data_IF_538903781468
#
_entry.id   IF_538903781468
#
_cell.length_a   1.000
_cell.length_b   1.000
_cell.length_c   1.000
_cell.angle_alpha   90.00
_cell.angle_beta   90.00
_cell.angle_gamma   90.00
#
_symmetry.space_group_name_H-M   'P 1'
#
loop_
_entity.id
_entity.type
_entity.pdbx_description
1 polymer ?
#
# COMPACT_ATOMS: atom_id res chain seq x y z
N UNK A 1 -8.54 15.28 96.56
CA UNK A 1 -8.21 14.64 95.46
C UNK A 1 -8.70 15.53 94.16
N UNK A 2 -7.65 15.93 93.80
CA UNK A 2 -8.21 16.87 92.14
C UNK A 2 -7.57 15.39 91.08
N UNK A 3 -8.21 14.88 90.40
CA UNK A 3 -8.16 14.34 88.95
C UNK A 3 -7.62 15.00 87.59
N UNK A 4 -6.74 15.26 87.32
CA UNK A 4 -6.51 16.37 85.86
C UNK A 4 -6.43 15.17 85.06
N UNK A 5 -7.64 15.49 84.34
CA UNK A 5 -7.56 14.40 82.87
C UNK A 5 -6.72 15.40 82.12
N UNK A 6 -5.86 14.75 81.67
CA UNK A 6 -5.04 15.31 80.12
C UNK A 6 -6.02 14.64 78.79
N UNK A 7 -6.33 15.85 78.58
CA UNK A 7 -6.91 15.91 76.57
C UNK A 7 -5.49 15.52 75.47
N UNK A 8 -5.41 14.33 75.54
CA UNK A 8 -4.49 14.38 73.76
C UNK A 8 -5.38 14.96 73.06
N UNK A 9 -4.98 15.60 72.24
CA UNK A 9 -5.33 16.51 71.03
C UNK A 9 -4.63 14.98 70.25
N UNK A 10 -5.22 14.66 69.34
CA UNK A 10 -4.61 14.16 68.07
C UNK A 10 -4.92 15.01 67.01
N UNK A 11 -3.62 15.39 66.66
CA UNK A 11 -3.58 16.31 65.34
C UNK A 11 -3.33 15.12 63.89
N UNK A 12 -4.82 14.81 63.06
CA UNK A 12 -4.60 14.21 62.09
C UNK A 12 -4.33 14.90 60.84
N UNK A 13 -2.94 15.03 60.88
CA UNK A 13 -2.35 15.41 59.54
C UNK A 13 -2.77 14.61 58.15
N UNK A 14 -3.89 14.97 57.63
CA UNK A 14 -4.35 14.79 56.13
C UNK A 14 -2.78 15.25 55.38
N UNK A 15 -2.43 14.80 54.90
CA UNK A 15 -1.42 14.45 53.77
C UNK A 15 -2.44 14.18 52.67
N UNK A 16 -2.63 15.07 52.18
CA UNK A 16 -3.45 15.10 50.91
C UNK A 16 -2.21 15.04 49.95
N UNK A 17 -2.27 13.40 49.27
CA UNK A 17 -1.67 13.10 48.26
C UNK A 17 -2.18 13.77 47.31
N UNK A 18 -1.98 14.89 46.44
CA UNK A 18 -2.03 15.15 44.94
C UNK A 18 -1.62 14.24 44.37
N UNK A 19 -2.34 13.37 44.41
CA UNK A 19 -2.16 11.80 42.86
C UNK A 19 -2.95 13.11 42.08
N UNK A 20 -1.73 14.32 41.36
CA UNK A 20 -2.01 14.59 39.51
C UNK A 20 -1.27 13.04 39.29
N UNK A 21 -2.10 12.36 39.02
CA UNK A 21 -1.97 11.81 37.53
C UNK A 21 -2.14 12.59 36.53
N UNK A 22 -0.74 12.69 36.19
CA UNK A 22 -0.41 13.22 34.65
C UNK A 22 -0.76 12.30 34.61
N UNK A 23 -2.09 12.40 33.49
CA UNK A 23 -1.71 11.90 32.28
C UNK A 23 -0.67 12.50 31.43
N UNK A 24 0.04 11.14 31.49
CA UNK A 24 1.33 11.29 30.18
C UNK A 24 0.71 11.40 28.71
N UNK A 25 -0.19 11.94 28.22
CA UNK A 25 -0.64 12.02 27.36
C UNK A 25 0.52 11.18 26.85
N UNK A 26 0.27 10.07 26.03
CA UNK A 26 1.41 9.48 25.14
C UNK A 26 1.50 10.39 24.16
N UNK A 27 2.37 10.92 23.97
CA UNK A 27 2.64 11.94 22.66
C UNK A 27 3.05 10.54 21.92
N UNK A 28 2.10 10.69 20.69
CA UNK A 28 2.04 10.33 19.56
C UNK A 28 3.83 10.63 18.77
N UNK A 29 4.30 9.22 19.74
CA UNK A 29 6.04 9.13 19.11
C UNK A 29 5.47 9.03 17.86
N UNK A 30 5.54 10.14 16.63
CA UNK A 30 5.74 9.73 15.06
C UNK A 30 6.36 8.96 14.91
N UNK A 31 5.75 7.49 14.83
CA UNK A 31 6.04 6.48 14.32
C UNK A 31 7.13 6.75 13.13
N UNK A 32 8.26 5.99 12.95
CA UNK A 32 9.02 6.10 11.72
C UNK A 32 8.05 5.57 10.69
N UNK A 33 8.57 6.06 9.22
CA UNK A 33 7.69 5.51 7.98
C UNK A 33 8.47 3.79 7.85
N UNK A 34 6.85 3.05 7.31
CA UNK A 34 8.16 2.00 7.07
C UNK A 34 9.31 2.05 5.76
N UNK A 35 10.17 1.09 5.88
CA UNK A 35 11.25 1.29 4.28
C UNK A 35 10.96 0.50 3.44
N UNK A 36 10.66 0.65 2.33
CA UNK A 36 10.08 -0.97 0.92
C UNK A 36 10.79 -1.76 0.78
N UNK A 37 11.07 -3.23 1.20
CA UNK A 37 12.24 -3.98 0.09
C UNK A 37 12.06 -4.02 -1.19
N UNK A 38 10.74 -4.13 -1.22
CA UNK A 38 10.38 -4.44 -2.91
C UNK A 38 9.08 -3.01 -3.57
N UNK A 39 8.84 -3.78 -4.35
CA UNK A 39 7.15 -3.25 -4.91
C UNK A 39 6.53 -4.03 -5.52
N UNK A 40 6.32 -5.32 -4.45
CA UNK A 40 5.33 -6.21 -4.91
C UNK A 40 5.71 -7.27 -5.69
N UNK A 41 6.34 -6.74 -7.03
CA UNK A 41 6.70 -7.94 -8.01
C UNK A 41 8.48 -8.03 -8.01
N UNK A 42 8.78 -8.72 -8.18
CA UNK A 42 10.25 -9.25 -7.88
C UNK A 42 11.06 -8.83 -9.33
N UNK A 43 10.27 -9.62 -10.51
CA UNK A 43 10.70 -9.48 -11.83
C UNK A 43 10.63 -8.17 -12.66
N UNK A 44 11.81 -7.32 -12.74
CA UNK A 44 11.78 -5.98 -13.70
C UNK A 44 12.52 -6.15 -14.96
N UNK A 45 12.37 -7.06 -15.54
CA UNK A 45 13.79 -8.05 -16.66
C UNK A 45 13.57 -6.76 -17.71
N UNK A 46 14.33 -6.98 -18.61
CA UNK A 46 14.70 -5.74 -19.61
C UNK A 46 13.86 -6.01 -21.07
N UNK A 47 13.32 -5.26 -21.74
CA UNK A 47 12.41 -4.52 -22.61
C UNK A 47 12.89 -5.49 -23.98
N UNK A 48 11.95 -6.87 -24.48
CA UNK A 48 12.42 -7.58 -24.86
C UNK A 48 11.25 -6.69 -26.08
N UNK A 49 11.48 -6.19 -27.31
CA UNK A 49 11.34 -5.66 -28.79
C UNK A 49 10.05 -6.46 -29.92
N UNK A 50 10.69 -7.93 -28.95
CA UNK A 50 9.96 -9.34 -30.49
C UNK A 50 8.84 -9.72 -29.90
N UNK A 51 8.92 -9.56 -28.41
CA UNK A 51 7.72 -9.91 -27.31
C UNK A 51 6.76 -8.97 -27.13
N UNK A 52 7.17 -7.98 -26.67
CA UNK A 52 6.55 -6.94 -26.20
C UNK A 52 6.78 -7.43 -24.15
N UNK A 53 7.39 -8.00 -23.98
CA UNK A 53 7.69 -8.16 -22.59
C UNK A 53 9.15 -7.33 -21.79
N UNK A 54 8.85 -6.65 -20.66
CA UNK A 54 9.89 -6.29 -20.11
C UNK A 54 9.69 -6.73 -18.37
N UNK A 55 10.63 -7.92 -18.17
CA UNK A 55 9.86 -9.11 -16.92
C UNK A 55 8.98 -9.65 -16.60
N UNK A 56 8.02 -9.38 -15.37
CA UNK A 56 6.45 -9.87 -15.70
C UNK A 56 5.76 -8.80 -16.15
N UNK A 57 6.11 -7.53 -17.04
CA UNK A 57 5.16 -7.23 -17.80
C UNK A 57 5.07 -6.97 -19.27
N UNK A 58 3.72 -7.67 -19.62
CA UNK A 58 3.46 -7.71 -20.79
C UNK A 58 2.77 -6.75 -21.74
N UNK A 59 3.31 -5.64 -22.53
CA UNK A 59 2.67 -4.93 -23.35
C UNK A 59 1.62 -5.29 -24.04
N UNK A 60 0.12 -4.79 -24.42
CA UNK A 60 -0.80 -5.48 -24.84
C UNK A 60 -1.32 -4.48 -25.49
N UNK A 61 -1.51 -4.17 -27.02
CA UNK A 61 -2.63 -3.18 -27.48
C UNK A 61 -3.80 -3.39 -27.66
N UNK A 62 -4.53 -4.59 -27.32
CA UNK A 62 -5.77 -4.58 -27.05
C UNK A 62 -6.27 -4.59 -25.87
N UNK A 63 -5.44 -4.19 -24.45
CA UNK A 63 -6.01 -3.85 -23.49
C UNK A 63 -5.85 -1.97 -23.38
N UNK A 64 -7.10 -1.68 -23.23
CA UNK A 64 -7.40 -0.24 -22.88
C UNK A 64 -6.40 0.42 -22.04
N UNK A 65 -5.37 -0.46 -21.18
CA UNK A 65 -5.33 -0.54 -19.90
C UNK A 65 -3.96 0.15 -20.10
N UNK A 66 -3.30 0.92 -19.06
CA UNK A 66 -1.72 1.27 -18.79
C UNK A 66 -1.34 0.35 -18.05
N UNK A 67 -0.18 -0.06 -19.02
CA UNK A 67 0.38 -1.37 -17.42
C UNK A 67 1.16 -1.02 -16.38
N UNK A 68 1.45 0.06 -16.14
CA UNK A 68 2.62 1.09 -15.13
C UNK A 68 1.63 2.17 -15.21
N UNK A 69 0.68 2.50 -14.02
CA UNK A 69 0.30 3.66 -13.75
C UNK A 69 1.26 4.41 -12.38
N UNK A 70 1.66 5.53 -12.54
CA UNK A 70 2.41 6.02 -12.12
C UNK A 70 1.90 6.71 -10.98
N UNK A 71 2.30 7.12 -9.37
CA UNK A 71 1.33 7.92 -8.55
C UNK A 71 1.18 9.32 -8.55
N UNK A 72 0.38 9.68 -9.13
CA UNK A 72 -0.42 10.97 -8.70
C UNK A 72 -0.89 11.35 -10.36
N UNK A 73 -0.50 10.02 -10.83
CA UNK A 73 -1.91 10.46 -12.52
C UNK A 73 -3.18 10.64 -12.10
N UNK A 74 -3.46 11.23 -13.06
CA UNK A 74 -4.56 12.22 -13.19
C UNK A 74 -5.52 11.28 -13.86
N UNK A 75 -6.91 10.22 -13.38
CA UNK A 75 -7.96 9.46 -13.39
C UNK A 75 -9.07 10.18 -13.73
N UNK A 76 -9.98 9.49 -14.56
CA UNK A 76 -10.99 10.43 -15.07
C UNK A 76 -11.57 11.61 -15.23
N UNK A 77 -10.30 12.41 -15.98
CA UNK A 77 -10.30 13.58 -16.43
C UNK A 77 -11.17 14.08 -17.16
N UNK A 78 -11.89 15.28 -16.08
CA UNK A 78 -13.12 16.31 -16.78
C UNK A 78 -14.23 15.40 -16.30
N UNK A 79 -14.30 14.62 -15.71
CA UNK A 79 -15.57 14.17 -14.85
C UNK A 79 -15.58 14.48 -13.47
N UNK A 80 -16.77 14.46 -12.84
CA UNK A 80 -16.59 14.61 -11.49
C UNK A 80 -16.28 14.21 -10.44
N UNK A 81 -15.52 12.81 -11.26
CA UNK A 81 -14.81 11.90 -10.09
C UNK A 81 -13.60 11.59 -10.55
N UNK A 82 -12.77 12.76 -11.36
CA UNK A 82 -11.61 13.24 -11.59
C UNK A 82 -10.86 13.01 -9.69
N UNK A 83 -9.69 12.10 -10.45
CA UNK A 83 -8.82 11.81 -8.66
C UNK A 83 -7.55 12.07 -9.43
N UNK A 84 -6.36 12.55 -8.65
CA UNK A 84 -4.91 12.11 -8.80
C UNK A 84 -4.88 10.49 -7.71
N UNK A 85 -4.00 10.03 -8.71
CA UNK A 85 -4.25 8.50 -8.33
C UNK A 85 -3.01 8.23 -7.22
N UNK A 86 -3.38 7.58 -5.87
CA UNK A 86 -2.31 7.75 -4.70
C UNK A 86 -1.47 6.47 -4.30
N UNK A 87 -1.75 5.68 -6.23
CA UNK A 87 -1.10 4.63 -5.74
C UNK A 87 0.16 4.07 -7.06
N UNK A 88 1.09 3.27 -6.97
CA UNK A 88 1.84 2.58 -7.80
C UNK A 88 0.70 1.39 -8.36
N UNK A 89 0.25 1.48 -9.37
CA UNK A 89 -0.63 0.26 -9.75
C UNK A 89 0.17 0.06 -11.18
N UNK A 90 0.14 -1.55 -11.03
CA UNK A 90 0.33 -2.39 -12.12
C UNK A 90 -0.50 -3.35 -13.01
N UNK A 91 0.00 -3.57 -14.15
CA UNK A 91 -0.95 -4.56 -14.95
C UNK A 91 -0.52 -5.85 -15.58
N UNK A 92 -0.26 -6.67 -15.55
CA UNK A 92 0.75 -8.09 -15.62
C UNK A 92 0.34 -8.69 -15.93
N UNK A 93 0.49 -10.22 -16.65
CA UNK A 93 0.04 -11.40 -16.28
C UNK A 93 -0.67 -11.76 -14.92
N UNK A 94 -1.92 -12.52 -15.46
CA UNK A 94 -2.85 -13.00 -13.56
C UNK A 94 -1.74 -13.52 -12.80
N UNK A 95 -0.93 -14.36 -13.28
CA UNK A 95 -0.33 -15.52 -12.45
C UNK A 95 1.10 -14.97 -12.17
N UNK A 96 1.23 -14.07 -12.26
CA UNK A 96 2.77 -12.97 -11.65
C UNK A 96 2.58 -13.08 -10.34
N UNK A 97 3.40 -13.02 -9.51
CA UNK A 97 3.38 -12.92 -8.25
C UNK A 97 3.73 -11.70 -7.11
N UNK A 98 3.18 -11.79 -6.27
CA UNK A 98 3.19 -10.47 -4.93
C UNK A 98 3.62 -10.95 -4.02
N UNK A 99 4.92 -10.21 -3.63
CA UNK A 99 5.40 -10.29 -2.37
C UNK A 99 5.27 -8.57 -1.52
N UNK A 100 5.39 -9.87 0.11
CA UNK A 100 5.42 -8.74 1.26
C UNK A 100 6.45 -7.43 1.10
N UNK A 101 5.61 -6.14 1.12
CA UNK A 101 7.04 -5.29 0.76
C UNK A 101 8.28 -4.88 1.94
N UNK A 102 7.27 -4.85 3.21
CA UNK A 102 7.96 -4.31 4.56
C UNK A 102 7.64 -6.33 5.51
N UNK A 103 8.94 -6.00 6.84
CA UNK A 103 8.62 -6.24 7.95
C UNK A 103 7.37 -6.23 8.48
N UNK A 104 6.66 -6.49 9.16
CA UNK A 104 5.52 -5.95 9.99
C UNK A 104 4.07 -7.00 10.32
N UNK A 105 3.64 -6.19 10.71
CA UNK A 105 2.00 -7.15 11.14
C UNK A 105 1.11 -6.90 10.12
N UNK A 106 0.01 -7.49 9.78
CA UNK A 106 -1.45 -7.20 9.04
C UNK A 106 -2.48 -6.48 9.84
N UNK A 107 -2.94 -5.35 10.00
CA UNK A 107 -3.59 -4.97 10.70
C UNK A 107 -5.11 -4.66 10.40
N UNK A 108 -5.03 -5.08 8.85
CA UNK A 108 -6.85 -5.51 7.91
C UNK A 108 -6.20 -6.67 6.84
N UNK A 109 -7.11 -7.27 6.58
CA UNK A 109 -7.77 -8.13 5.52
C UNK A 109 -8.78 -8.17 5.06
N UNK A 110 -9.31 -7.73 3.75
CA UNK A 110 -10.98 -8.03 3.53
C UNK A 110 -10.87 -8.96 1.89
N UNK A 111 -11.64 -9.21 1.75
CA UNK A 111 -12.56 -9.97 0.79
C UNK A 111 -13.63 -8.52 -0.09
N UNK A 112 -13.26 -8.69 -1.13
CA UNK A 112 -13.41 -7.39 -1.76
C UNK A 112 -14.44 -7.76 -3.19
N UNK A 113 -15.80 -8.71 -2.94
CA UNK A 113 -16.79 -9.08 -3.95
C UNK A 113 -17.23 -7.83 -4.54
N UNK A 114 -16.99 -8.02 -5.98
CA UNK A 114 -17.18 -6.81 -6.70
C UNK A 114 -18.17 -7.16 -7.34
N UNK A 115 -19.11 -5.85 -7.29
CA UNK A 115 -20.65 -5.41 -8.21
C UNK A 115 -20.15 -4.44 -9.18
N UNK A 116 -19.56 -4.02 -9.57
CA UNK A 116 -18.96 -2.95 -10.46
C UNK A 116 -17.81 -3.51 -11.37
N UNK A 117 -16.74 -4.10 -10.87
CA UNK A 117 -14.95 -3.85 -11.43
C UNK A 117 -15.15 -5.45 -11.63
N UNK A 118 -15.79 -6.40 -10.79
CA UNK A 118 -15.44 -7.84 -11.51
C UNK A 118 -14.38 -7.91 -10.68
N UNK A 119 -13.51 -7.78 -9.98
CA UNK A 119 -12.37 -8.25 -8.95
C UNK A 119 -12.31 -9.68 -8.36
N UNK A 120 -13.50 -9.52 -7.69
CA UNK A 120 -13.25 -10.67 -6.34
C UNK A 120 -11.49 -10.96 -5.75
N UNK A 121 -11.23 -10.28 -5.51
CA UNK A 121 -9.28 -10.16 -4.96
C UNK A 121 -9.79 -9.75 -3.01
N UNK A 122 -8.43 -9.67 -2.58
CA UNK A 122 -8.47 -9.40 -1.44
C UNK A 122 -7.08 -8.03 -1.25
N UNK A 123 -7.24 -7.18 -0.45
CA UNK A 123 -7.05 -5.98 0.12
C UNK A 123 -6.65 -6.37 1.31
N UNK A 124 -5.02 -6.14 1.54
CA UNK A 124 -4.88 -6.41 2.97
C UNK A 124 -3.96 -5.17 2.83
N UNK A 125 -3.68 -4.70 4.65
CA UNK A 125 -3.11 -3.44 5.07
C UNK A 125 -1.92 -3.97 6.08
N UNK A 126 -0.99 -3.45 5.98
CA UNK A 126 0.21 -4.08 6.89
C UNK A 126 0.85 -2.44 7.59
N UNK A 127 1.29 -2.91 8.78
CA UNK A 127 1.86 -2.14 9.59
C UNK A 127 3.41 -2.03 9.95
N UNK A 128 4.04 -1.13 10.27
CA UNK A 128 5.15 -1.69 10.79
C UNK A 128 4.66 -2.45 12.47
N UNK A 129 4.08 -1.81 13.14
CA UNK A 129 3.30 -2.11 14.42
C UNK A 129 2.28 -2.15 14.37
N UNK A 130 1.39 -2.35 14.89
CA UNK A 130 -0.29 -2.55 15.35
C UNK A 130 -0.58 -1.04 15.84
N UNK A 131 0.25 -0.20 16.82
CA UNK A 131 -0.01 1.10 16.95
C UNK A 131 0.87 1.97 15.91
N UNK A 132 1.39 1.69 14.96
CA UNK A 132 2.16 2.64 14.08
C UNK A 132 0.52 3.30 13.36
N UNK A 133 0.94 4.51 13.32
CA UNK A 133 -0.06 5.08 12.49
C UNK A 133 0.23 5.60 10.94
N UNK A 134 1.79 4.39 9.80
CA UNK A 134 1.63 4.61 9.25
C UNK A 134 1.43 2.95 8.57
N UNK A 135 1.13 2.52 7.44
CA UNK A 135 0.77 1.62 6.35
C UNK A 135 0.75 1.17 5.23
N UNK A 136 0.79 0.05 5.20
CA UNK A 136 1.27 -0.31 3.12
C UNK A 136 -0.29 -0.93 3.07
N UNK A 137 -1.08 -0.03 2.14
CA UNK A 137 -1.86 -1.30 1.36
C UNK A 137 -1.63 -1.67 0.52
N UNK A 138 -2.00 -3.07 0.28
CA UNK A 138 -1.97 -3.64 -1.40
C UNK A 138 -3.76 -4.02 -1.71
N UNK A 139 -3.57 -3.84 -2.71
CA UNK A 139 -4.68 -4.22 -3.31
C UNK A 139 -4.91 -4.83 -4.52
N UNK A 140 -5.89 -5.43 -4.53
CA UNK A 140 -5.88 -6.69 -5.82
C UNK A 140 -4.63 -7.71 -5.69
N UNK A 141 -5.43 -8.77 -4.46
CA UNK A 141 -4.42 -9.89 -4.90
C UNK A 141 -5.30 -11.27 -4.51
N UNK A 142 -4.56 -12.07 -5.19
CA UNK A 142 -5.40 -13.59 -5.45
C UNK A 142 -4.61 -14.45 -4.33
N UNK A 143 -5.14 -15.59 -3.44
CA UNK A 143 -4.67 -16.81 -2.97
C UNK A 143 -3.58 -17.11 -4.35
N UNK A 144 -2.67 -17.32 -3.63
CA UNK A 144 -1.35 -18.47 -4.42
C UNK A 144 -2.18 -19.99 -4.03
N UNK A 145 -3.00 -20.49 -3.72
CA UNK A 145 -3.75 -21.70 -3.77
C UNK A 145 -4.90 -21.73 -5.09
N UNK A 146 -5.28 -20.48 -5.43
CA UNK A 146 -5.55 -20.41 -6.67
C UNK A 146 -5.70 -20.72 -7.71
N UNK A 147 -6.42 -22.10 -8.59
CA UNK A 147 -5.91 -22.41 -9.97
C UNK A 147 -5.93 -20.47 -11.20
N UNK A 148 -5.49 -19.91 -11.52
CA UNK A 148 -5.09 -19.18 -12.41
C UNK A 148 -5.29 -19.16 -13.70
N UNK A 149 -5.27 -20.63 -14.36
CA UNK A 149 -6.17 -20.57 -15.38
C UNK A 149 -7.28 -20.56 -15.54
N UNK A 150 -8.09 -20.98 -14.61
CA UNK A 150 -9.59 -20.73 -14.24
C UNK A 150 -10.10 -19.48 -14.03
N UNK A 151 -11.50 -19.21 -14.76
CA UNK A 151 -12.14 -17.84 -15.10
C UNK A 151 -12.94 -17.59 -14.08
N UNK A 152 -13.36 -18.54 -13.03
CA UNK A 152 -14.37 -18.58 -11.95
C UNK A 152 -13.43 -17.96 -10.76
N UNK A 153 -14.39 -17.10 -10.14
CA UNK A 153 -14.18 -16.44 -8.89
C UNK A 153 -13.31 -17.29 -7.87
N UNK A 154 -12.08 -17.08 -7.03
CA UNK A 154 -11.21 -17.82 -6.25
C UNK A 154 -11.38 -16.76 -5.08
N UNK A 155 -12.30 -17.15 -3.92
CA UNK A 155 -12.06 -16.62 -2.78
C UNK A 155 -11.49 -17.13 -1.11
N UNK A 156 -10.80 -18.09 -1.80
CA UNK A 156 -9.56 -18.79 -0.86
C UNK A 156 -8.73 -17.78 -0.62
N UNK A 157 -8.82 -17.75 1.28
CA UNK A 157 -7.74 -17.23 2.04
C UNK A 157 -6.18 -17.01 1.15
N UNK A 158 -5.95 -16.08 1.37
CA UNK A 158 -4.21 -15.44 1.67
C UNK A 158 -3.68 -16.66 2.65
N UNK A 159 -2.41 -17.03 1.70
CA UNK A 159 -1.44 -17.60 2.91
C UNK A 159 0.11 -17.06 2.39
N UNK A 160 0.80 -17.18 3.50
CA UNK A 160 2.23 -17.19 3.61
C UNK A 160 2.86 -18.93 4.14
N UNK A 161 3.53 -19.65 3.14
CA UNK A 161 3.92 -20.89 3.73
C UNK A 161 2.73 -22.27 4.03
N UNK A 162 1.67 -21.98 3.49
CA UNK A 162 0.34 -22.68 3.64
C UNK A 162 -0.33 -22.38 5.14
N UNK A 163 0.26 -21.44 5.73
CA UNK A 163 -0.62 -20.53 6.83
C UNK A 163 -1.08 -19.25 5.87
N UNK A 164 -2.51 -19.71 6.79
CA UNK A 164 -3.45 -18.28 6.74
C UNK A 164 -2.93 -17.31 7.12
N UNK A 165 -3.34 -15.45 6.50
CA UNK A 165 -3.14 -14.80 6.78
C UNK A 165 -3.88 -14.12 7.54
N UNK A 166 -4.60 -13.71 8.44
CA UNK A 166 -5.44 -12.95 9.32
C UNK A 166 -5.01 -11.60 10.02
N UNK A 167 -6.00 -10.85 10.43
CA UNK A 167 -5.02 -9.70 11.51
C UNK A 167 -4.59 -10.05 13.02
N UNK A 168 -3.57 -9.44 12.70
CA UNK A 168 -2.30 -9.95 13.88
C UNK A 168 -0.98 -10.93 13.59
N UNK A 169 -0.99 -11.55 12.01
CA UNK A 169 0.07 -11.98 11.30
C UNK A 169 1.16 -11.63 11.29
N UNK A 170 2.06 -11.42 11.54
CA UNK A 170 3.70 -11.34 11.48
C UNK A 170 4.28 -11.60 9.49
N UNK A 171 4.48 -10.60 9.29
CA UNK A 171 5.16 -10.93 7.87
C UNK A 171 6.62 -10.24 7.44
N UNK A 172 6.93 -11.12 6.90
CA UNK A 172 8.12 -10.52 6.29
C UNK A 172 8.02 -10.15 5.18
N UNK A 173 9.41 -9.10 4.82
CA UNK A 173 9.58 -8.66 3.35
C UNK A 173 9.90 -9.97 2.39
N UNK A 174 9.84 -9.97 1.30
CA UNK A 174 10.04 -10.87 0.79
C UNK A 174 9.73 -11.78 0.27
N UNK A 175 7.97 -12.30 1.58
CA UNK A 175 7.46 -13.72 1.84
C UNK A 175 6.00 -13.12 0.42
N UNK A 176 6.18 -14.45 -0.14
CA UNK A 176 5.09 -14.64 -1.46
C UNK A 176 4.10 -15.12 -0.64
N UNK A 177 2.96 -14.09 -1.07
CA UNK A 177 1.56 -14.31 -0.16
C UNK A 177 0.15 -14.16 -1.04
N UNK A 178 0.67 -14.53 -2.27
CA UNK A 178 -0.55 -14.39 -3.56
C UNK A 178 0.38 -14.38 -5.29
N UNK A 179 -0.94 -14.01 -6.11
CA UNK A 179 -0.60 -13.80 -7.54
C UNK A 179 -1.43 -12.19 -7.43
N UNK A 180 -0.90 -11.56 -8.90
CA UNK A 180 -1.84 -10.23 -8.99
C UNK A 180 -3.34 -10.50 -8.85
N UNK A 181 -4.49 -9.37 -8.66
CA UNK A 181 -5.99 -9.77 -8.36
C UNK A 181 -6.27 -10.03 -10.16
N UNK A 182 -7.93 -9.99 -9.73
CA UNK A 182 -8.40 -9.66 -11.12
C UNK A 182 -8.20 -8.60 -12.21
N UNK A 183 -8.18 -8.83 -13.47
CA UNK A 183 -8.55 -7.65 -14.29
C UNK A 183 -9.64 -8.32 -15.44
N UNK A 184 -10.45 -7.65 -15.57
CA UNK A 184 -11.83 -7.75 -16.94
C UNK A 184 -10.51 -6.78 -17.42
N UNK A 185 -10.56 -7.64 -18.71
CA UNK A 185 -10.11 -7.07 -20.01
C UNK A 185 -10.97 -7.02 -21.05
N UNK A 186 -10.84 -6.06 -22.20
CA UNK A 186 -12.03 -5.92 -23.16
C UNK A 186 -12.19 -6.41 -23.82
N UNK A 187 -11.13 -7.82 -24.15
CA UNK A 187 -11.40 -8.58 -25.08
C UNK A 187 -11.99 -10.28 -24.40
N UNK A 188 -12.40 -10.14 -23.36
CA UNK A 188 -12.86 -11.50 -22.88
C UNK A 188 -11.86 -12.34 -22.02
N UNK A 189 -10.69 -12.07 -22.28
CA UNK A 189 -9.48 -13.34 -22.02
C UNK A 189 -9.07 -13.91 -20.37
N UNK A 190 -9.47 -12.42 -19.79
CA UNK A 190 -8.80 -13.02 -17.84
C UNK A 190 -7.61 -13.12 -17.95
N UNK A 191 -6.76 -12.92 -19.14
CA UNK A 191 -5.17 -13.12 -19.06
C UNK A 191 -4.49 -11.87 -18.45
N UNK A 192 -4.96 -10.61 -18.10
CA UNK A 192 -4.45 -10.00 -16.79
C UNK A 192 -4.40 -9.91 -15.58
N UNK A 193 -3.87 -9.83 -14.10
CA UNK A 193 -4.31 -9.20 -13.46
C UNK A 193 -3.54 -7.67 -13.21
N UNK A 194 -4.18 -7.29 -11.83
CA UNK A 194 -3.68 -5.72 -11.50
C UNK A 194 -3.30 -6.29 -10.45
N UNK A 195 -2.64 -5.59 -9.64
CA UNK A 195 -1.85 -4.89 -8.26
C UNK A 195 -1.51 -3.89 -8.00
N UNK A 196 -1.39 -3.36 -6.28
CA UNK A 196 -1.47 -1.83 -6.42
C UNK A 196 -0.79 -1.88 -4.43
N UNK A 197 0.10 -0.71 -4.68
CA UNK A 197 0.29 -0.47 -3.82
C UNK A 197 0.37 1.10 -3.18
N UNK A 198 -0.40 1.53 -2.38
CA UNK A 198 -0.30 2.50 -1.32
C UNK A 198 1.20 2.32 -0.16
N UNK A 199 1.63 3.40 0.09
CA UNK A 199 2.17 3.78 1.56
C UNK A 199 1.65 5.07 2.01
N UNK A 200 0.60 4.72 3.20
CA UNK A 200 0.15 5.87 3.80
C UNK A 200 0.02 6.19 5.13
N UNK A 201 -0.74 7.44 5.71
CA UNK A 201 -0.96 8.04 7.20
C UNK A 201 -2.10 8.07 7.19
N UNK A 202 -2.75 7.64 8.58
CA UNK A 202 -4.00 8.11 8.82
C UNK A 202 -3.70 9.52 9.62
N UNK A 203 -4.28 10.82 9.15
CA UNK A 203 -4.07 11.72 9.99
C UNK A 203 -5.51 12.43 10.43
N UNK A 204 -5.42 12.95 11.57
CA UNK A 204 -6.79 13.54 12.95
C UNK A 204 -7.95 12.67 12.81
N UNK A 205 -7.47 11.66 13.72
CA UNK A 205 -8.93 10.34 14.08
C UNK A 205 -9.51 9.51 13.12
N UNK A 206 -8.56 9.59 12.04
CA UNK A 206 -8.71 8.46 10.60
C UNK A 206 -9.52 9.05 9.84
N UNK A 207 -9.86 10.06 9.76
CA UNK A 207 -10.70 10.62 8.75
C UNK A 207 -9.59 11.80 7.47
N UNK A 208 -9.04 11.64 7.78
CA UNK A 208 -7.47 12.24 6.73
C UNK A 208 -6.48 10.69 6.31
N UNK A 209 -6.69 10.32 5.02
CA UNK A 209 -5.53 9.66 4.89
C UNK A 209 -4.69 10.74 3.96
N UNK A 210 -3.25 10.56 4.22
CA UNK A 210 -2.12 10.96 3.32
C UNK A 210 -1.12 9.43 3.02
N UNK A 211 -1.68 9.74 1.39
CA UNK A 211 -0.61 8.69 1.14
C UNK A 211 0.68 9.55 0.42
N UNK A 212 1.57 8.51 0.19
CA UNK A 212 2.79 9.23 -0.49
C UNK A 212 3.67 8.37 -1.29
N UNK A 213 4.20 9.23 -2.23
CA UNK A 213 5.56 8.34 -3.39
C UNK A 213 5.88 7.16 -2.92
N UNK A 214 6.06 6.16 -2.74
CA UNK A 214 6.29 4.61 -2.66
C UNK A 214 7.95 5.27 -2.59
N UNK A 215 8.49 5.89 -3.69
CA UNK A 215 9.96 5.74 -4.30
C UNK A 215 10.92 6.66 -3.04
N UNK A 216 10.16 7.60 -2.46
CA UNK A 216 10.25 7.94 -1.13
C UNK A 216 11.28 6.92 -0.18
N UNK A 217 9.81 6.08 0.30
CA UNK A 217 10.56 5.32 1.48
C UNK A 217 10.95 3.56 0.66
N UNK A 218 11.94 3.66 0.16
CA UNK A 218 12.77 2.93 -0.32
C UNK A 218 13.43 2.66 0.74
N UNK A 219 14.15 1.22 1.08
CA UNK A 219 15.28 0.77 1.73
C UNK A 219 16.51 1.29 0.89
N UNK A 220 17.14 1.83 1.58
CA UNK A 220 18.93 2.08 1.06
C UNK A 220 19.40 1.04 0.02
N UNK A 221 19.01 -0.03 0.59
CA UNK A 221 19.59 -1.13 -0.11
C UNK A 221 19.26 -1.56 -1.47
N UNK A 222 18.09 -1.17 -1.76
CA UNK A 222 17.19 -1.48 -2.80
C UNK A 222 16.83 -0.41 -4.09
N UNK A 223 17.13 0.93 -2.75
CA UNK A 223 16.66 1.78 -3.59
C UNK A 223 17.40 2.43 -5.20
N UNK A 224 18.40 2.30 -5.29
CA UNK A 224 19.21 2.03 -6.44
C UNK A 224 18.52 1.24 -7.57
N UNK A 225 18.51 0.20 -7.40
CA UNK A 225 17.94 -0.61 -8.09
C UNK A 225 16.39 -0.93 -8.53
N UNK A 226 15.86 -0.51 -8.05
CA UNK A 226 13.99 -0.37 -7.79
C UNK A 226 13.87 1.28 -8.59
N UNK A 227 14.71 2.26 -8.27
CA UNK A 227 14.42 3.74 -9.12
C UNK A 227 14.98 3.49 -10.62
N UNK A 228 15.92 2.71 -11.00
CA UNK A 228 16.54 2.12 -12.20
C UNK A 228 15.30 1.49 -13.22
N UNK A 229 14.56 0.20 -12.08
CA UNK A 229 13.76 -0.59 -12.62
C UNK A 229 12.31 0.27 -12.77
N UNK A 230 11.92 0.91 -12.11
CA UNK A 230 10.65 1.56 -12.69
C UNK A 230 11.23 3.12 -13.54
N UNK A 231 12.09 3.51 -13.86
CA UNK A 231 12.57 4.23 -15.02
C UNK A 231 12.64 3.54 -16.29
N UNK A 232 13.27 2.15 -16.12
CA UNK A 232 13.01 1.13 -17.24
C UNK A 232 11.94 0.62 -17.71
N UNK A 233 11.18 0.66 -16.85
CA UNK A 233 9.72 -0.09 -17.15
C UNK A 233 9.02 1.06 -17.72
N UNK A 234 9.38 2.88 -17.21
CA UNK A 234 8.34 3.91 -18.04
C UNK A 234 8.88 3.78 -19.81
N UNK A 235 10.52 3.96 -19.31
CA UNK A 235 10.86 3.75 -20.93
C UNK A 235 10.55 2.44 -21.98
N UNK A 236 10.75 1.17 -21.17
CA UNK A 236 10.24 0.59 -22.37
C UNK A 236 8.66 0.40 -22.34
N UNK A 237 7.86 0.85 -21.84
CA UNK A 237 6.27 0.98 -22.21
C UNK A 237 6.39 2.14 -23.41
N UNK A 238 6.64 3.17 -23.19
CA UNK A 238 7.04 4.24 -24.35
C UNK A 238 7.54 4.02 -25.40
N UNK A 239 8.61 3.31 -25.78
CA UNK A 239 9.39 2.54 -26.86
C UNK A 239 8.13 1.19 -27.19
N UNK A 240 7.68 0.66 -26.84
CA UNK A 240 6.53 -0.21 -26.90
C UNK A 240 5.08 0.86 -27.41
N UNK A 241 4.80 1.99 -27.07
CA UNK A 241 3.92 2.71 -27.40
C UNK A 241 4.14 3.28 -28.30
N UNK A 242 5.40 3.65 -28.75
CA UNK A 242 5.98 4.61 -29.77
C UNK A 242 5.70 5.80 -29.26
N UNK A 243 5.33 6.28 -28.10
CA UNK A 243 5.02 7.66 -27.22
C UNK A 243 5.97 8.00 -26.42
N UNK A 244 7.45 9.09 -26.34
CA UNK A 244 7.88 9.19 -25.65
C UNK A 244 7.62 10.55 -24.59
N UNK A 245 6.38 10.84 -24.53
CA UNK A 245 6.24 11.39 -24.15
C UNK A 245 4.79 11.40 -22.79
N UNK A 246 4.32 9.92 -22.97
CA UNK A 246 3.39 9.13 -22.36
C UNK A 246 3.62 8.96 -20.46
N UNK A 247 4.81 9.34 -20.39
CA UNK A 247 5.20 9.48 -18.68
C UNK A 247 5.84 10.47 -18.76
N UNK A 248 5.12 11.86 -17.99
CA UNK A 248 6.18 13.22 -18.01
C UNK A 248 6.94 13.18 -16.54
N UNK A 249 8.34 12.30 -16.94
CA UNK A 249 9.45 12.58 -15.69
C UNK A 249 9.60 13.25 -15.97
N UNK A 250 9.72 14.89 -16.71
CA UNK A 250 10.42 15.92 -15.87
C UNK A 250 9.41 16.75 -15.18
N UNK A 251 8.60 16.11 -14.68
CA UNK A 251 7.50 16.79 -14.10
C UNK A 251 7.39 15.53 -12.51
N UNK A 252 7.69 14.58 -12.89
CA UNK A 252 8.37 13.64 -11.35
C UNK A 252 8.89 14.30 -10.57
N UNK A 253 8.68 14.29 -9.62
CA UNK A 253 9.51 14.39 -8.15
C UNK A 253 11.00 13.44 -7.95
N UNK A 254 10.62 11.85 -7.92
CA UNK A 254 10.97 10.69 -8.01
C UNK A 254 10.26 9.72 -9.10
N UNK A 255 11.48 8.68 -9.61
CA UNK A 255 10.89 7.67 -10.54
C UNK A 255 8.86 6.93 -10.33
N UNK A 256 8.55 7.23 -11.53
CA UNK A 256 6.79 7.02 -11.10
C UNK A 256 5.97 7.96 -10.14
N UNK A 257 6.95 8.74 -9.84
CA UNK A 257 5.88 9.87 -8.93
C UNK A 257 5.77 11.16 -9.34
N UNK A 258 4.50 11.96 -9.60
CA UNK A 258 4.22 13.46 -10.22
C UNK A 258 4.68 14.09 -8.95
N UNK A 259 3.80 13.15 -7.58
CA UNK A 259 3.78 13.87 -5.99
C UNK A 259 4.65 13.50 -5.76
N UNK A 260 4.93 14.08 -4.49
CA UNK A 260 5.67 13.58 -3.07
C UNK A 260 4.23 12.82 -2.14
N UNK A 261 3.23 13.71 -2.04
CA UNK A 261 2.01 13.13 -1.58
C UNK A 261 0.61 13.51 -1.71
N UNK A 262 -0.03 12.80 -1.78
CA UNK A 262 -1.37 13.37 -1.87
C UNK A 262 -2.70 12.90 -0.64
N UNK A 263 -3.21 14.03 -0.36
CA UNK A 263 -4.12 14.35 0.87
C UNK A 263 -5.71 13.65 0.34
N UNK A 264 -5.95 13.23 1.19
CA UNK A 264 -7.43 12.80 0.69
C UNK A 264 -8.41 12.99 1.87
N UNK A 265 -9.81 13.94 1.34
CA UNK A 265 -10.83 14.00 2.54
C UNK A 265 -11.24 14.30 1.55
N UNK A 266 -12.83 13.94 2.01
CA UNK A 266 -14.44 13.39 1.64
C UNK A 266 -13.90 13.15 0.38
N UNK A 267 -13.22 11.87 -0.40
CA UNK A 267 -13.16 11.14 -1.60
C UNK A 267 -12.45 12.83 -2.68
N UNK A 268 -12.18 13.48 -2.32
CA UNK A 268 -11.32 15.22 -3.31
C UNK A 268 -9.79 14.34 -2.80
N UNK A 269 -8.79 14.76 -3.36
CA UNK A 269 -7.61 14.85 -3.60
C UNK A 269 -7.01 15.88 -3.68
N UNK A 270 -6.16 15.94 -2.98
CA UNK A 270 -4.85 17.20 -3.05
C UNK A 270 -3.16 17.28 -2.72
N UNK A 271 -2.66 17.17 -3.81
CA UNK A 271 -1.76 16.76 -4.02
C UNK A 271 -0.55 17.83 -3.93
N UNK A 272 0.69 17.36 -3.58
CA UNK A 272 2.01 18.01 -3.30
C UNK A 272 2.40 17.35 -3.44
N UNK A 273 3.83 18.39 -4.26
CA UNK A 273 5.05 18.09 -5.06
C UNK A 273 6.49 18.02 -3.94
#
# INVERSE_FOLDING_TARGET
>A
MKKIFKFFVLILIFTSCNDSSQLTEAGNENSEPPLLMNLLIENWGPYDSSTGISGDFEFRSDLEAIFFYEYGRLNAIGTPDEYENPTFEYQVPRDTFVYMPIDGVVSRIRWQPTSGYKQDDWEIFIKPSMESDWMIIIDHVVSIDCDRSSTKVCDLPLTINGVEITTGTEVKAGDLFGYVGNREDNSGGNVFGRTEITIGKYIEDGNQVVSYCPMNYLDPSVKQSLESAVNNLMSSYETWLGDSSFYDESNMVAPGCIYSQISETNGKTTPTK
#
